data_IF_366894786405
#
_entry.id   IF_366894786405
#
_cell.length_a   1.000
_cell.length_b   1.000
_cell.length_c   1.000
_cell.angle_alpha   90.00
_cell.angle_beta   90.00
_cell.angle_gamma   90.00
#
_symmetry.space_group_name_H-M   'P 1'
#
loop_
_entity.id
_entity.type
_entity.pdbx_description
1 polymer ?
#
# COMPACT_ATOMS: atom_id res chain seq x y z
N UNK A 1 26.95 50.86 -10.58
CA UNK A 1 26.50 49.36 -10.90
C UNK A 1 26.56 48.78 -9.34
N UNK A 2 27.03 49.53 -8.09
CA UNK A 2 27.53 48.54 -7.22
C UNK A 2 26.14 48.52 -5.52
N UNK A 3 25.37 49.40 -5.90
CA UNK A 3 24.36 49.23 -4.95
C UNK A 3 23.51 48.44 -4.98
N UNK A 4 22.76 47.56 -6.57
CA UNK A 4 21.49 47.04 -6.66
C UNK A 4 22.23 45.97 -5.61
N UNK A 5 23.55 44.74 -5.74
CA UNK A 5 23.97 44.10 -4.99
C UNK A 5 23.12 43.65 -3.27
N UNK A 6 23.49 44.30 -2.99
CA UNK A 6 23.51 44.33 -1.56
C UNK A 6 21.79 44.38 -0.92
N UNK A 7 20.91 45.09 -1.46
CA UNK A 7 19.84 44.69 -1.65
C UNK A 7 19.24 43.34 -1.33
N UNK A 8 20.01 42.35 -2.27
CA UNK A 8 19.57 40.96 -2.41
C UNK A 8 19.90 40.36 -1.31
N UNK A 9 21.27 40.34 -0.90
CA UNK A 9 21.84 39.36 0.25
C UNK A 9 20.74 39.66 1.44
N UNK A 10 20.84 40.60 1.69
CA UNK A 10 19.55 41.19 2.67
C UNK A 10 18.50 40.72 2.92
N UNK A 11 17.72 40.22 1.59
CA UNK A 11 16.49 39.66 1.71
C UNK A 11 16.62 37.62 2.07
N UNK A 12 17.80 37.67 1.66
CA UNK A 12 17.73 36.20 2.15
C UNK A 12 18.08 35.89 3.48
N UNK A 13 18.78 36.66 3.94
CA UNK A 13 19.14 36.23 5.94
C UNK A 13 17.83 36.44 6.51
N UNK A 14 16.52 37.57 6.07
CA UNK A 14 15.48 37.89 6.84
C UNK A 14 14.34 36.07 6.54
N UNK A 15 15.07 35.70 5.43
CA UNK A 15 14.16 34.42 5.14
C UNK A 15 14.72 33.07 5.79
N UNK A 16 15.43 33.18 6.19
CA UNK A 16 15.75 31.80 7.07
C UNK A 16 16.62 32.35 8.51
N UNK A 17 16.09 33.66 8.97
CA UNK A 17 15.80 34.12 10.13
C UNK A 17 14.29 33.67 10.79
N UNK A 18 13.49 33.89 9.86
CA UNK A 18 11.88 33.59 9.88
C UNK A 18 12.08 32.13 9.79
N UNK A 19 12.40 31.56 9.18
CA UNK A 19 12.16 29.92 8.89
C UNK A 19 13.19 28.85 10.21
N UNK A 20 14.09 29.40 10.40
CA UNK A 20 14.89 29.36 11.82
C UNK A 20 13.94 29.64 13.38
N UNK A 21 13.27 30.72 12.86
CA UNK A 21 12.55 31.33 14.24
C UNK A 21 11.51 30.20 14.28
N UNK A 22 10.40 30.33 13.38
CA UNK A 22 9.34 29.89 12.85
C UNK A 22 9.61 27.95 13.24
N UNK A 23 10.59 27.43 12.88
CA UNK A 23 10.94 26.14 12.86
C UNK A 23 11.25 25.53 14.37
N UNK A 24 11.56 26.58 15.50
CA UNK A 24 11.65 26.59 16.82
C UNK A 24 10.50 27.11 17.85
N UNK A 25 10.28 27.88 17.16
CA UNK A 25 8.58 28.19 17.99
C UNK A 25 7.67 27.32 17.87
N UNK A 26 7.47 27.28 16.68
CA UNK A 26 5.94 26.05 16.37
C UNK A 26 6.81 24.80 16.32
N UNK A 27 7.89 24.03 16.86
CA UNK A 27 8.62 22.31 17.67
C UNK A 27 8.32 22.92 19.62
N UNK A 28 8.51 24.11 19.59
CA UNK A 28 8.70 24.76 21.01
C UNK A 28 7.48 24.54 21.49
N UNK A 29 5.93 25.38 21.22
CA UNK A 29 4.78 25.68 21.63
C UNK A 29 3.78 24.29 21.70
N UNK A 30 4.44 23.16 20.83
CA UNK A 30 3.20 22.14 20.44
C UNK A 30 3.64 20.75 20.94
N UNK A 31 5.06 20.81 21.91
CA UNK A 31 6.09 19.70 22.00
C UNK A 31 5.45 19.17 23.73
N UNK A 32 4.99 20.38 24.36
CA UNK A 32 4.74 20.34 26.04
C UNK A 32 3.47 19.87 26.44
N UNK A 33 2.76 18.90 25.03
CA UNK A 33 1.08 18.32 25.28
C UNK A 33 1.29 17.06 24.50
N UNK A 34 2.85 16.90 24.52
CA UNK A 34 3.16 15.39 23.92
C UNK A 34 3.38 14.54 25.24
N UNK A 35 2.12 13.70 25.55
CA UNK A 35 1.68 12.86 26.51
C UNK A 35 3.30 11.78 26.21
N UNK A 36 4.22 11.79 27.27
CA UNK A 36 5.32 10.93 27.18
C UNK A 36 4.82 9.69 26.38
N UNK A 37 5.39 9.02 25.78
CA UNK A 37 5.81 7.63 25.79
C UNK A 37 5.47 6.67 24.09
N UNK A 38 4.68 7.01 22.80
CA UNK A 38 4.84 6.49 22.09
C UNK A 38 5.48 7.59 20.94
N UNK A 39 6.18 6.46 20.54
CA UNK A 39 6.89 6.40 19.31
C UNK A 39 6.87 6.77 18.15
N UNK A 40 7.23 7.62 17.37
CA UNK A 40 5.97 7.47 15.85
C UNK A 40 6.42 6.73 14.93
N UNK A 41 4.77 6.53 14.42
CA UNK A 41 4.26 4.77 14.02
C UNK A 41 5.13 5.10 12.13
N UNK A 42 5.70 6.49 12.22
CA UNK A 42 6.48 6.48 10.96
C UNK A 42 7.85 7.24 11.14
N UNK A 43 8.78 7.46 10.79
CA UNK A 43 10.09 8.00 10.73
C UNK A 43 9.96 9.14 9.92
N UNK A 44 10.90 10.25 10.71
CA UNK A 44 11.48 11.80 9.89
C UNK A 44 11.30 11.28 8.83
N UNK A 45 11.97 10.52 7.94
CA UNK A 45 11.65 10.37 6.39
C UNK A 45 10.06 10.10 5.31
N UNK A 46 9.55 9.58 6.76
CA UNK A 46 7.74 9.98 6.20
C UNK A 46 7.53 11.27 6.80
N UNK A 47 8.62 12.44 7.04
CA UNK A 47 7.65 13.43 7.02
C UNK A 47 7.45 14.05 5.42
N UNK A 48 6.05 14.93 5.51
CA UNK A 48 5.68 15.28 4.65
C UNK A 48 6.20 16.27 3.45
N UNK A 49 6.83 16.47 3.66
CA UNK A 49 8.00 17.25 2.96
C UNK A 49 9.30 16.13 2.01
N UNK A 50 9.49 15.12 2.18
CA UNK A 50 9.70 14.43 1.94
C UNK A 50 8.87 13.62 1.02
N UNK A 51 7.77 13.65 1.03
CA UNK A 51 6.79 13.19 0.02
C UNK A 51 6.93 12.75 -1.43
N UNK A 52 7.08 11.78 -2.34
CA UNK A 52 6.39 12.44 -3.28
C UNK A 52 5.28 13.18 -3.92
N UNK A 53 5.23 14.07 -5.05
CA UNK A 53 4.41 14.53 -5.01
C UNK A 53 3.06 13.64 -5.48
N UNK A 54 3.44 12.61 -5.82
CA UNK A 54 2.47 11.97 -6.44
C UNK A 54 0.92 11.59 -5.37
N UNK A 55 1.89 11.61 -4.10
CA UNK A 55 0.72 11.87 -2.85
C UNK A 55 -0.92 12.61 -2.81
N UNK A 56 -0.36 13.16 -3.84
CA UNK A 56 -1.88 14.50 -4.14
C UNK A 56 -2.26 14.16 -5.00
N UNK A 57 -2.13 13.09 -5.63
CA UNK A 57 -3.14 12.41 -6.76
C UNK A 57 -4.47 11.45 -5.60
N UNK A 58 -3.83 11.50 -4.37
CA UNK A 58 -4.89 10.69 -3.47
C UNK A 58 -6.30 11.45 -3.08
N UNK A 59 -7.27 11.31 -3.17
CA UNK A 59 -8.33 11.89 -3.18
C UNK A 59 -8.64 11.74 -1.72
N UNK A 60 -8.35 12.95 -1.09
CA UNK A 60 -8.90 13.29 0.42
C UNK A 60 -10.47 12.78 0.90
N UNK A 61 -11.49 13.41 -0.40
CA UNK A 61 -12.80 13.64 -0.19
C UNK A 61 -12.86 11.73 -0.82
N UNK A 62 -14.51 11.57 0.13
CA UNK A 62 -14.83 10.13 0.07
C UNK A 62 -15.40 9.89 -1.42
N UNK A 63 -16.28 11.18 -1.73
CA UNK A 63 -16.99 11.25 -2.78
C UNK A 63 -16.33 10.90 -4.11
N UNK A 64 -14.76 10.92 -4.52
CA UNK A 64 -14.03 10.70 -5.73
C UNK A 64 -14.05 9.22 -5.46
N UNK A 65 -13.70 8.39 -4.23
CA UNK A 65 -13.49 6.91 -4.64
C UNK A 65 -15.17 6.74 -5.19
N UNK A 66 -15.99 6.96 -4.27
CA UNK A 66 -17.19 7.03 -4.87
C UNK A 66 -17.90 6.34 -6.23
N UNK A 67 -16.42 7.77 -6.89
CA UNK A 67 -17.35 8.56 -8.18
C UNK A 67 -16.57 7.39 -9.48
N UNK A 68 -15.04 7.10 -8.72
CA UNK A 68 -14.82 6.01 -9.70
C UNK A 68 -15.17 5.11 -9.50
N UNK A 69 -15.56 4.40 -8.29
CA UNK A 69 -16.34 3.14 -8.29
C UNK A 69 -17.85 3.10 -9.47
N UNK A 70 -18.16 4.08 -9.24
CA UNK A 70 -19.60 4.31 -9.82
C UNK A 70 -19.66 4.60 -11.81
N UNK A 71 -18.57 5.01 -11.59
CA UNK A 71 -18.01 5.27 -13.24
C UNK A 71 -17.78 3.79 -13.55
N UNK A 72 -17.00 2.90 -12.73
CA UNK A 72 -16.51 1.82 -12.75
C UNK A 72 -17.49 0.78 -13.97
N UNK A 73 -18.36 0.56 -12.61
CA UNK A 73 -20.36 0.47 -12.95
C UNK A 73 -20.56 0.57 -14.03
N UNK A 74 -20.84 2.15 -14.18
CA UNK A 74 -21.35 2.77 -15.22
C UNK A 74 -21.00 2.04 -16.45
N UNK A 75 -19.65 2.10 -17.02
CA UNK A 75 -18.96 1.50 -17.74
C UNK A 75 -19.00 0.15 -18.29
N UNK A 76 -19.07 -0.48 -17.01
CA UNK A 76 -19.74 -2.28 -16.86
C UNK A 76 -20.82 -2.15 -17.66
N UNK A 77 -21.75 -1.47 -17.07
CA UNK A 77 -23.35 -1.88 -17.30
C UNK A 77 -23.64 -1.06 -19.17
N UNK A 78 -22.83 -0.47 -19.21
CA UNK A 78 -22.99 0.20 -20.81
C UNK A 78 -22.54 -0.99 -21.53
N UNK A 79 -21.03 -1.70 -21.08
CA UNK A 79 -20.68 -2.72 -22.08
C UNK A 79 -21.80 -3.96 -22.32
N UNK A 80 -22.37 -3.91 -21.16
CA UNK A 80 -23.07 -5.39 -21.38
C UNK A 80 -24.43 -5.06 -22.11
N UNK A 81 -25.07 -3.79 -21.16
CA UNK A 81 -25.91 -3.12 -22.21
C UNK A 81 -26.27 -2.96 -23.54
N UNK A 82 -25.32 -2.94 -24.11
CA UNK A 82 -24.57 -2.80 -25.69
C UNK A 82 -24.50 -3.94 -26.11
N UNK A 83 -23.72 -5.07 -25.36
CA UNK A 83 -23.37 -6.47 -25.75
C UNK A 83 -24.89 -7.50 -26.08
N UNK A 84 -25.98 -6.90 -25.22
CA UNK A 84 -27.34 -7.04 -24.42
C UNK A 84 -28.47 -7.19 -25.71
N UNK A 85 -28.30 -5.57 -26.09
CA UNK A 85 -29.18 -5.25 -27.19
C UNK A 85 -28.84 -5.10 -28.67
N UNK A 86 -27.49 -5.52 -28.79
CA UNK A 86 -26.79 -5.89 -29.88
C UNK A 86 -27.56 -6.66 -31.26
N UNK A 87 -28.33 -7.57 -31.41
CA UNK A 87 -29.37 -7.91 -32.20
C UNK A 87 -30.24 -7.01 -32.79
N UNK A 88 -30.88 -5.79 -31.68
CA UNK A 88 -31.66 -4.48 -31.97
C UNK A 88 -31.35 -3.63 -32.49
N UNK A 89 -29.92 -3.28 -32.05
CA UNK A 89 -29.44 -2.45 -32.58
C UNK A 89 -28.97 -2.84 -34.29
N UNK A 90 -28.61 -4.45 -34.36
CA UNK A 90 -27.85 -4.72 -35.79
C UNK A 90 -28.99 -4.42 -36.48
N UNK A 91 -30.53 -4.73 -36.00
CA UNK A 91 -31.79 -4.78 -36.99
C UNK A 91 -32.52 -3.54 -37.25
N UNK A 92 -32.06 -2.49 -36.13
CA UNK A 92 -32.21 -1.20 -36.80
C UNK A 92 -31.59 -0.38 -38.00
N UNK A 93 -30.18 -0.94 -37.73
CA UNK A 93 -29.38 -0.42 -38.17
C UNK A 93 -28.13 -1.34 -39.77
N UNK A 94 -29.14 -2.17 -39.97
CA UNK A 94 -28.17 -2.90 -40.87
C UNK A 94 -26.95 -2.99 -42.03
N UNK A 95 -27.22 -1.50 -42.35
CA UNK A 95 -26.12 -1.15 -43.14
C UNK A 95 -24.77 -0.87 -42.95
N UNK A 96 -25.25 -0.68 -41.19
CA UNK A 96 -24.03 0.10 -40.19
C UNK A 96 -23.50 -0.73 -39.54
N UNK A 97 -23.59 -2.12 -38.91
CA UNK A 97 -23.56 -2.62 -37.95
C UNK A 97 -24.22 -4.57 -37.85
N UNK A 98 -23.58 -5.28 -37.99
CA UNK A 98 -23.72 -6.50 -37.46
C UNK A 98 -23.77 -7.00 -36.42
N UNK A 99 -24.74 -7.44 -35.74
CA UNK A 99 -24.78 -8.15 -33.94
C UNK A 99 -23.62 -8.56 -33.76
N UNK A 100 -22.81 -9.16 -34.15
CA UNK A 100 -21.27 -9.65 -34.29
C UNK A 100 -20.62 -8.43 -34.09
N UNK A 101 -20.31 -7.57 -34.83
CA UNK A 101 -19.62 -6.20 -34.66
C UNK A 101 -19.89 -5.34 -33.42
N UNK A 102 -21.11 -5.48 -33.16
CA UNK A 102 -21.54 -4.78 -31.81
C UNK A 102 -21.37 -5.58 -30.40
N UNK A 103 -20.96 -6.63 -30.34
CA UNK A 103 -20.96 -7.27 -29.17
C UNK A 103 -19.36 -7.69 -29.56
N UNK A 104 -18.32 -7.44 -30.19
CA UNK A 104 -16.78 -7.00 -30.45
C UNK A 104 -16.46 -5.98 -29.58
N UNK A 105 -16.82 -4.93 -30.55
CA UNK A 105 -17.04 -3.20 -29.47
C UNK A 105 -17.29 -3.31 -28.22
N UNK A 106 -18.68 -3.90 -27.50
CA UNK A 106 -19.34 -4.00 -26.22
C UNK A 106 -17.89 -4.96 -25.52
N UNK A 107 -17.51 -5.58 -25.70
CA UNK A 107 -16.54 -6.92 -25.18
C UNK A 107 -14.47 -6.48 -25.59
N UNK A 108 -14.88 -5.79 -26.92
CA UNK A 108 -13.49 -5.09 -26.50
C UNK A 108 -13.53 -3.90 -25.94
N UNK A 109 -14.20 -2.71 -25.46
CA UNK A 109 -14.33 -1.99 -24.72
C UNK A 109 -14.46 -2.25 -23.13
N UNK A 110 -14.86 -3.22 -22.74
CA UNK A 110 -14.83 -3.45 -21.14
C UNK A 110 -13.62 -4.69 -20.90
N UNK A 111 -12.86 -5.01 -21.98
CA UNK A 111 -11.08 -5.13 -22.04
C UNK A 111 -10.61 -4.03 -21.69
N UNK A 112 -10.49 -3.05 -22.47
CA UNK A 112 -9.69 -1.95 -22.34
C UNK A 112 -10.06 -1.57 -21.20
N UNK A 113 -10.94 -1.09 -20.90
CA UNK A 113 -11.71 -0.48 -19.80
C UNK A 113 -11.15 -1.48 -18.56
N UNK A 114 -11.20 -2.81 -18.08
CA UNK A 114 -10.33 -3.26 -16.97
C UNK A 114 -8.81 -2.99 -17.23
N UNK A 115 -8.73 -3.17 -18.55
CA UNK A 115 -7.30 -3.01 -18.32
C UNK A 115 -6.64 -1.43 -17.75
N UNK A 116 -7.29 -0.61 -18.32
CA UNK A 116 -7.05 0.92 -17.63
C UNK A 116 -7.45 0.71 -15.92
N UNK A 117 -8.36 -0.18 -15.65
CA UNK A 117 -8.33 0.20 -14.03
C UNK A 117 -7.60 -0.67 -12.69
N UNK A 118 -7.09 -1.70 -14.20
CA UNK A 118 -5.93 -2.49 -12.88
C UNK A 118 -4.67 -2.04 -13.39
N UNK A 119 -4.58 -0.97 -14.34
CA UNK A 119 -3.36 -0.01 -14.37
C UNK A 119 -3.43 1.17 -13.37
N UNK A 120 -4.67 1.82 -13.19
CA UNK A 120 -4.44 2.60 -12.13
C UNK A 120 -4.57 1.53 -10.27
N UNK A 121 -4.78 0.70 -10.58
CA UNK A 121 -4.62 -0.32 -9.19
C UNK A 121 -3.55 -0.60 -8.90
N UNK A 122 -2.77 -0.90 -10.37
CA UNK A 122 -0.91 -0.79 -9.73
C UNK A 122 -0.11 0.37 -9.79
N UNK A 123 -0.76 1.54 -10.29
CA UNK A 123 -0.07 2.28 -9.58
C UNK A 123 -0.87 3.26 -8.10
N UNK A 124 -1.71 2.64 -7.64
CA UNK A 124 -2.04 2.62 -6.31
C UNK A 124 -1.09 1.86 -5.44
N UNK A 125 -1.28 0.73 -5.56
CA UNK A 125 -0.41 -0.36 -4.86
C UNK A 125 1.27 -0.12 -4.54
N UNK A 126 1.47 0.58 -6.06
CA UNK A 126 3.13 1.26 -6.17
C UNK A 126 3.04 2.44 -5.07
N UNK A 127 1.95 3.37 -4.91
CA UNK A 127 2.42 4.48 -4.49
C UNK A 127 2.27 4.37 -2.37
N UNK A 128 1.15 2.88 -2.46
CA UNK A 128 1.28 2.47 -1.00
C UNK A 128 2.43 1.71 -0.86
N UNK A 129 3.09 1.24 -1.58
CA UNK A 129 4.25 0.44 -1.47
C UNK A 129 5.26 1.92 -0.78
N UNK A 130 5.20 3.11 -1.77
CA UNK A 130 6.11 4.17 -1.36
C UNK A 130 6.06 5.04 -0.20
N UNK A 131 4.60 5.00 0.15
CA UNK A 131 4.69 5.50 1.66
C UNK A 131 5.26 4.67 3.02
N UNK A 132 4.16 2.92 2.62
CA UNK A 132 4.43 2.11 3.62
C UNK A 132 5.88 1.67 4.11
N UNK A 133 6.75 1.75 2.73
CA UNK A 133 8.47 1.51 3.32
C UNK A 133 9.57 2.06 4.37
N UNK A 134 8.33 3.04 4.87
CA UNK A 134 9.04 4.50 5.80
C UNK A 134 8.36 3.67 7.13
N UNK A 135 7.85 2.68 7.66
CA UNK A 135 6.87 2.47 8.45
C UNK A 135 7.71 1.91 9.48
N UNK A 136 7.59 2.44 10.35
CA UNK A 136 8.54 1.88 11.82
C UNK A 136 8.36 0.65 12.74
N UNK A 137 6.85 0.33 12.56
CA UNK A 137 6.54 -0.87 12.92
C UNK A 137 6.69 -2.13 12.21
N UNK A 138 6.54 -1.62 10.61
CA UNK A 138 6.50 -3.06 9.51
C UNK A 138 7.92 -3.87 9.20
N UNK A 139 8.44 -4.42 10.66
CA UNK A 139 9.88 -5.47 10.33
C UNK A 139 9.75 -6.44 9.55
N UNK A 140 8.45 -6.89 9.47
CA UNK A 140 8.00 -7.90 9.03
C UNK A 140 8.15 -8.29 7.43
N UNK A 141 8.64 -7.18 6.56
CA UNK A 141 8.42 -6.67 5.53
C UNK A 141 7.10 -7.07 4.54
N UNK A 142 5.95 -6.80 5.63
CA UNK A 142 4.67 -6.82 4.79
C UNK A 142 4.67 -5.41 3.66
N UNK A 143 5.35 -4.67 3.46
CA UNK A 143 5.59 -3.90 2.52
C UNK A 143 5.72 -4.24 1.17
N UNK A 144 6.70 -5.58 1.02
CA UNK A 144 6.93 -5.91 -0.08
C UNK A 144 5.60 -6.50 -0.89
N UNK A 145 4.51 -6.94 -0.37
CA UNK A 145 3.76 -7.81 -1.09
C UNK A 145 2.51 -6.59 -2.05
N UNK A 146 2.70 -5.36 -1.52
CA UNK A 146 2.35 -3.68 -2.45
C UNK A 146 2.72 -4.42 -3.56
N UNK A 147 4.17 -4.47 -3.98
CA UNK A 147 5.20 -4.47 -5.12
C UNK A 147 4.66 -5.45 -5.74
N UNK A 148 4.15 -6.66 -5.27
CA UNK A 148 3.87 -7.66 -6.15
C UNK A 148 2.60 -7.45 -6.47
N UNK A 149 1.48 -6.99 -5.69
CA UNK A 149 0.44 -6.96 -6.34
C UNK A 149 0.52 -6.11 -7.33
N UNK A 150 1.13 -4.51 -7.36
CA UNK A 150 1.25 -3.83 -8.80
C UNK A 150 1.86 -4.41 -9.88
N UNK A 151 2.67 -5.32 -9.45
CA UNK A 151 3.25 -6.57 -10.82
C UNK A 151 1.92 -6.84 -11.30
N UNK A 152 1.13 -7.82 -10.34
CA UNK A 152 -0.22 -8.88 -10.79
C UNK A 152 -0.76 -8.08 -11.29
N UNK A 153 -1.49 -6.59 -10.59
CA UNK A 153 -2.42 -5.94 -11.61
C UNK A 153 -1.95 -5.44 -13.10
N UNK A 154 -0.30 -4.86 -13.35
CA UNK A 154 -0.04 -4.78 -14.65
C UNK A 154 -0.27 -6.11 -15.30
N UNK A 155 0.29 -7.34 -15.10
CA UNK A 155 -0.33 -8.14 -15.89
C UNK A 155 -1.15 -8.66 -16.19
N UNK A 156 -1.68 -8.68 -15.23
CA UNK A 156 -3.88 -8.67 -15.52
C UNK A 156 -4.12 -7.83 -16.35
N UNK A 157 -3.85 -6.53 -16.49
CA UNK A 157 -4.28 -5.50 -17.46
C UNK A 157 -3.59 -5.84 -18.58
N UNK A 158 -2.47 -6.35 -19.07
CA UNK A 158 -2.03 -6.87 -20.56
C UNK A 158 -2.84 -8.33 -20.81
N UNK A 159 -3.09 -8.85 -19.71
CA UNK A 159 -3.91 -10.17 -20.23
C UNK A 159 -5.33 -9.44 -20.56
N UNK A 160 -5.64 -8.50 -20.25
CA UNK A 160 -7.54 -8.31 -20.25
C UNK A 160 -7.50 -7.87 -21.57
N UNK A 161 -6.67 -7.31 -22.21
CA UNK A 161 -6.47 -6.90 -23.44
C UNK A 161 -6.20 -7.94 -24.42
N UNK A 162 -5.46 -8.60 -24.16
CA UNK A 162 -3.86 -10.17 -24.79
C UNK A 162 -5.07 -11.13 -24.85
N UNK A 163 -5.88 -11.31 -23.91
CA UNK A 163 -7.01 -12.66 -23.75
C UNK A 163 -5.73 -13.62 -23.73
N UNK A 164 -4.59 -13.51 -23.31
CA UNK A 164 -3.42 -14.90 -23.25
C UNK A 164 -4.34 -16.18 -22.46
N UNK A 165 -5.39 -16.12 -21.30
CA UNK A 165 -6.10 -16.93 -20.67
C UNK A 165 -6.42 -18.32 -21.63
N UNK A 166 -7.16 -17.83 -22.97
CA UNK A 166 -7.69 -18.99 -23.54
C UNK A 166 -6.95 -19.58 -24.25
N UNK A 167 -5.84 -18.96 -25.44
CA UNK A 167 -4.57 -20.14 -26.21
C UNK A 167 -4.02 -21.27 -25.01
N UNK A 168 -3.97 -20.12 -23.91
CA UNK A 168 -2.98 -21.30 -22.80
C UNK A 168 -3.96 -22.57 -21.97
N UNK A 169 -5.17 -22.33 -21.61
CA UNK A 169 -6.33 -22.88 -21.00
C UNK A 169 -6.59 -23.99 -22.41
N UNK A 170 -6.55 -23.69 -23.69
CA UNK A 170 -6.61 -24.56 -24.93
C UNK A 170 -5.44 -25.55 -24.91
N UNK A 171 -4.04 -24.85 -25.35
CA UNK A 171 -3.28 -26.18 -24.91
C UNK A 171 -2.64 -26.45 -23.94
N UNK A 172 -3.63 -26.31 -22.42
CA UNK A 172 -3.17 -27.39 -21.45
C UNK A 172 -4.29 -28.33 -21.70
N UNK A 173 -5.49 -28.37 -21.73
CA UNK A 173 -6.40 -28.99 -21.97
C UNK A 173 -6.12 -30.11 -22.91
N UNK A 174 -5.47 -29.51 -24.28
CA UNK A 174 -5.13 -30.43 -25.26
C UNK A 174 -3.90 -31.57 -25.02
N UNK A 175 -3.18 -30.90 -24.22
CA UNK A 175 -1.57 -31.75 -23.90
C UNK A 175 -2.09 -32.37 -22.48
N UNK A 176 -3.05 -32.43 -21.78
CA UNK A 176 -3.50 -33.43 -20.14
C UNK A 176 -4.19 -34.06 -20.91
N UNK A 177 -5.47 -34.04 -22.05
CA UNK A 177 -6.62 -34.49 -22.31
C UNK A 177 -7.63 -34.71 -20.82
N UNK A 178 -7.63 -33.58 -20.20
CA UNK A 178 -8.13 -33.45 -19.10
C UNK A 178 -9.02 -31.98 -18.99
N UNK A 179 -10.04 -31.77 -18.84
CA UNK A 179 -11.09 -30.92 -18.32
C UNK A 179 -11.95 -30.95 -17.82
N UNK A 180 -12.43 -30.52 -16.54
CA UNK A 180 -13.64 -30.24 -15.77
C UNK A 180 -14.60 -29.30 -16.66
N UNK A 181 -14.43 -28.59 -17.22
CA UNK A 181 -15.34 -27.79 -17.88
C UNK A 181 -15.07 -27.92 -19.83
N UNK A 182 -15.57 -27.85 -20.49
CA UNK A 182 -15.73 -27.92 -21.96
C UNK A 182 -14.73 -26.95 -22.39
N UNK A 183 -14.72 -25.78 -21.85
CA UNK A 183 -13.71 -24.86 -22.54
C UNK A 183 -12.29 -24.64 -21.75
N UNK A 184 -11.74 -25.63 -20.81
CA UNK A 184 -10.67 -25.72 -20.28
C UNK A 184 -10.21 -24.55 -19.26
N UNK A 185 -11.50 -23.90 -18.70
CA UNK A 185 -11.58 -22.66 -18.13
C UNK A 185 -10.46 -23.06 -16.83
N UNK A 186 -10.50 -24.14 -15.78
CA UNK A 186 -10.20 -24.96 -14.98
C UNK A 186 -8.59 -24.62 -14.63
N UNK A 187 -8.08 -24.46 -16.29
CA UNK A 187 -6.45 -24.62 -15.76
C UNK A 187 -6.13 -23.27 -15.65
N UNK A 188 -6.70 -22.05 -16.08
CA UNK A 188 -6.35 -20.70 -15.69
C UNK A 188 -6.91 -20.00 -14.50
N UNK A 189 -7.79 -20.29 -14.01
CA UNK A 189 -8.82 -20.53 -13.37
C UNK A 189 -8.21 -20.75 -11.61
N UNK A 190 -7.62 -22.20 -12.00
CA UNK A 190 -7.30 -22.47 -10.36
C UNK A 190 -6.26 -22.00 -10.05
N UNK A 191 -4.99 -21.37 -10.79
CA UNK A 191 -3.99 -21.06 -10.46
C UNK A 191 -4.16 -19.26 -10.09
N UNK A 192 -4.86 -19.20 -10.86
CA UNK A 192 -5.29 -16.88 -10.46
C UNK A 192 -6.27 -17.48 -9.55
N UNK A 193 -7.34 -17.86 -9.29
CA UNK A 193 -7.82 -18.27 -7.69
C UNK A 193 -7.14 -18.51 -6.60
N UNK A 194 -5.87 -19.42 -6.37
CA UNK A 194 -4.63 -19.33 -5.59
C UNK A 194 -3.93 -18.81 -5.34
N UNK A 195 -3.49 -17.94 -6.41
CA UNK A 195 -2.57 -16.28 -6.13
C UNK A 195 -3.76 -15.13 -5.47
N UNK A 196 -4.60 -14.89 -6.32
CA UNK A 196 -5.49 -14.46 -6.08
C UNK A 196 -6.57 -14.08 -4.68
N UNK A 197 -6.89 -15.52 -4.23
CA UNK A 197 -6.96 -16.08 -2.17
C UNK A 197 -5.69 -15.48 -1.75
N UNK A 198 -4.77 -16.13 -1.86
CA UNK A 198 -3.54 -15.38 -1.01
C UNK A 198 -3.34 -13.60 -0.99
N UNK A 199 -3.49 -13.37 -2.17
CA UNK A 199 -3.43 -11.89 -2.03
C UNK A 199 -4.64 -11.39 -1.66
N UNK A 200 -5.92 -11.56 -1.43
CA UNK A 200 -6.87 -11.09 -0.90
C UNK A 200 -6.53 -10.98 0.61
N UNK A 201 -6.69 -12.51 1.04
CA UNK A 201 -5.75 -12.48 2.29
C UNK A 201 -4.84 -11.47 2.91
N UNK A 202 -4.03 -11.42 2.13
CA UNK A 202 -2.97 -10.47 2.55
C UNK A 202 -3.47 -8.96 2.60
N UNK A 203 -4.54 -8.52 1.75
CA UNK A 203 -4.74 -7.46 1.40
C UNK A 203 -5.56 -6.77 2.77
N UNK A 204 -6.44 -8.35 3.01
CA UNK A 204 -7.29 -7.76 4.11
C UNK A 204 -6.73 -7.93 5.55
N UNK A 205 -5.79 -8.22 5.62
CA UNK A 205 -5.22 -8.38 6.87
C UNK A 205 -4.61 -6.89 6.99
N UNK A 206 -4.15 -6.56 5.96
CA UNK A 206 -3.23 -5.13 5.94
C UNK A 206 -4.50 -4.13 5.99
N UNK A 207 -5.48 -3.87 5.38
CA UNK A 207 -6.85 -2.96 5.30
C UNK A 207 -7.49 -3.10 6.43
N UNK A 208 -7.47 -4.28 7.61
CA UNK A 208 -8.08 -4.21 8.73
C UNK A 208 -8.46 -3.03 9.81
N UNK A 209 -7.30 -2.48 9.39
CA UNK A 209 -7.55 -0.93 10.22
C UNK A 209 -8.51 -0.42 9.77
N UNK A 210 -8.38 -0.21 8.15
CA UNK A 210 -9.17 0.47 7.75
C UNK A 210 -11.04 0.03 6.72
N UNK A 211 -11.78 0.22 8.07
CA UNK A 211 -13.02 -0.77 7.63
C UNK A 211 -13.84 -0.78 6.59
N UNK A 212 -13.51 0.67 5.89
CA UNK A 212 -14.35 1.40 4.57
C UNK A 212 -13.54 0.58 3.38
N UNK A 213 -12.28 0.10 3.41
CA UNK A 213 -10.77 -0.60 2.43
C UNK A 213 -11.50 -1.90 2.35
N UNK A 214 -11.33 -2.59 3.72
CA UNK A 214 -11.97 -4.00 4.34
C UNK A 214 -13.29 -4.02 3.32
N UNK A 215 -14.22 -3.62 3.16
CA UNK A 215 -15.48 -3.68 3.17
C UNK A 215 -15.49 -3.32 1.41
N UNK A 216 -14.95 -2.93 0.71
CA UNK A 216 -14.40 -2.76 -0.73
C UNK A 216 -13.42 -3.40 -0.66
N UNK A 217 -12.68 -4.18 -0.56
CA UNK A 217 -11.93 -5.56 -0.69
C UNK A 217 -12.85 -7.29 -0.52
N UNK A 218 -13.69 -6.84 0.27
CA UNK A 218 -14.42 -8.15 0.13
C UNK A 218 -15.65 -8.20 -0.79
N UNK A 219 -16.07 -6.89 -0.97
CA UNK A 219 -16.61 -6.74 -1.96
C UNK A 219 -16.22 -7.22 -3.69
N UNK A 220 -14.86 -6.60 -3.58
CA UNK A 220 -14.41 -7.02 -5.02
C UNK A 220 -13.73 -8.38 -4.94
N UNK A 221 -13.76 -9.14 -3.74
CA UNK A 221 -13.69 -10.94 -3.84
C UNK A 221 -14.74 -11.32 -4.05
N UNK A 222 -15.87 -11.07 -3.72
CA UNK A 222 -17.19 -11.51 -4.04
C UNK A 222 -17.41 -11.11 -5.54
N UNK A 223 -17.36 -9.99 -6.01
CA UNK A 223 -17.57 -9.84 -7.33
C UNK A 223 -16.38 -11.30 -8.37
N UNK A 224 -15.28 -11.25 -8.19
CA UNK A 224 -14.05 -12.11 -8.82
C UNK A 224 -14.25 -13.59 -8.40
N UNK A 225 -15.13 -13.81 -7.17
CA UNK A 225 -16.22 -15.04 -6.83
C UNK A 225 -17.27 -15.52 -7.73
N UNK A 226 -17.87 -14.44 -7.83
CA UNK A 226 -19.12 -14.68 -8.63
C UNK A 226 -18.80 -14.61 -10.33
N UNK A 227 -17.65 -13.66 -10.64
CA UNK A 227 -17.12 -14.24 -12.08
C UNK A 227 -16.30 -15.47 -12.74
N UNK A 228 -15.56 -16.36 -11.45
CA UNK A 228 -14.91 -17.23 -11.68
C UNK A 228 -16.33 -18.35 -11.91
N UNK A 229 -17.17 -18.55 -10.83
CA UNK A 229 -18.29 -19.49 -10.92
C UNK A 229 -18.94 -19.70 -12.22
N UNK A 230 -19.16 -18.05 -12.55
CA UNK A 230 -20.19 -17.94 -13.84
C UNK A 230 -19.29 -18.52 -15.18
N UNK A 231 -18.14 -18.50 -14.80
CA UNK A 231 -16.92 -18.91 -16.13
C UNK A 231 -16.68 -20.56 -15.88
N UNK A 232 -17.04 -20.95 -14.81
CA UNK A 232 -16.90 -22.50 -14.78
C UNK A 232 -18.67 -23.02 -15.33
N UNK A 233 -20.04 -22.09 -15.64
CA UNK A 233 -20.76 -22.92 -15.71
C UNK A 233 -21.78 -22.94 -14.30
N UNK A 234 -21.18 -22.58 -13.36
CA UNK A 234 -22.20 -22.86 -12.15
C UNK A 234 -23.08 -21.27 -12.08
N UNK A 235 -23.18 -20.93 -12.84
CA UNK A 235 -24.21 -19.18 -12.37
C UNK A 235 -25.67 -19.73 -12.70
N UNK A 236 -26.89 -19.31 -11.72
CA UNK A 236 -27.85 -19.58 -11.72
C UNK A 236 -28.24 -19.31 -13.45
N UNK A 237 -29.24 -20.27 -13.93
CA UNK A 237 -30.27 -19.73 -15.18
C UNK A 237 -30.70 -18.62 -15.09
N UNK A 238 -30.71 -17.40 -15.53
CA UNK A 238 -30.84 -16.14 -14.92
C UNK A 238 -31.55 -15.42 -16.58
N UNK A 239 -32.64 -15.36 -16.74
CA UNK A 239 -33.49 -14.95 -18.09
C UNK A 239 -33.00 -13.55 -18.76
N UNK A 240 -31.90 -14.31 -20.14
CA UNK A 240 -31.83 -12.79 -20.81
C UNK A 240 -30.44 -12.77 -20.06
N UNK A 241 -29.71 -13.17 -19.43
CA UNK A 241 -28.17 -12.91 -19.02
C UNK A 241 -27.47 -14.28 -19.11
N UNK A 242 -26.71 -14.32 -20.02
CA UNK A 242 -25.69 -15.22 -20.34
C UNK A 242 -24.13 -15.41 -19.40
N UNK A 243 -24.06 -16.87 -18.95
CA UNK A 243 -22.85 -17.10 -18.34
C UNK A 243 -21.72 -15.93 -18.38
N UNK A 244 -21.50 -16.15 -19.28
CA UNK A 244 -20.30 -15.39 -19.65
C UNK A 244 -20.19 -13.47 -19.71
N UNK A 245 -21.78 -13.28 -19.64
CA UNK A 245 -21.51 -11.69 -19.74
C UNK A 245 -21.42 -11.82 -17.96
N UNK A 246 -22.41 -12.45 -17.47
CA UNK A 246 -22.21 -12.57 -16.33
C UNK A 246 -20.90 -12.46 -15.74
N UNK A 247 -20.08 -13.36 -16.16
CA UNK A 247 -18.39 -13.32 -15.89
C UNK A 247 -18.05 -12.08 -15.70
N UNK A 248 -18.00 -11.56 -16.90
CA UNK A 248 -17.19 -10.60 -17.86
C UNK A 248 -17.65 -9.46 -16.93
N UNK A 249 -19.12 -9.10 -16.49
CA UNK A 249 -19.61 -8.08 -15.89
C UNK A 249 -19.14 -7.52 -14.58
N UNK A 250 -18.95 -8.97 -14.35
CA UNK A 250 -18.58 -9.20 -12.61
C UNK A 250 -17.21 -8.73 -12.11
N UNK A 251 -16.47 -9.72 -13.32
CA UNK A 251 -14.96 -9.15 -13.25
C UNK A 251 -14.29 -8.02 -13.11
N UNK A 252 -15.02 -7.44 -13.84
CA UNK A 252 -15.39 -5.78 -14.21
C UNK A 252 -15.60 -5.00 -13.03
N UNK A 253 -16.79 -5.26 -12.52
CA UNK A 253 -17.56 -4.73 -11.00
C UNK A 253 -16.03 -5.22 -10.11
N UNK A 254 -15.63 -6.15 -10.06
CA UNK A 254 -14.33 -6.60 -9.15
C UNK A 254 -12.81 -5.53 -9.54
N UNK A 255 -12.75 -5.25 -10.65
CA UNK A 255 -11.90 -4.18 -10.57
C UNK A 255 -12.28 -3.10 -10.24
N UNK A 256 -13.36 -2.45 -10.44
CA UNK A 256 -13.51 -1.05 -9.67
C UNK A 256 -14.02 -1.12 -8.61
N UNK A 257 -14.35 -2.55 -7.67
CA UNK A 257 -14.22 -2.25 -6.35
C UNK A 257 -12.50 -2.26 -5.59
N UNK A 258 -12.04 -3.29 -6.30
CA UNK A 258 -10.79 -3.40 -6.58
C UNK A 258 -9.80 -1.66 -6.49
N UNK A 259 -9.75 -1.17 -7.45
CA UNK A 259 -9.77 0.51 -7.57
C UNK A 259 -10.65 1.24 -6.28
N UNK A 260 -11.00 0.85 -5.92
CA UNK A 260 -12.10 1.80 -4.88
C UNK A 260 -11.07 1.42 -3.69
N UNK A 261 -10.87 0.30 -3.02
CA UNK A 261 -10.52 -0.25 -1.78
C UNK A 261 -8.98 0.09 -1.71
N UNK A 262 -8.39 0.39 -2.71
CA UNK A 262 -6.80 1.20 -3.06
C UNK A 262 -6.80 2.46 -2.53
N UNK A 263 -7.68 3.10 -3.39
CA UNK A 263 -7.72 4.59 -2.62
C UNK A 263 -8.46 4.54 -1.70
N UNK A 264 -9.29 4.31 -0.68
CA UNK A 264 -9.78 4.58 0.68
C UNK A 264 -8.50 3.51 1.32
N UNK A 265 -7.76 3.29 0.98
CA UNK A 265 -6.40 2.55 1.80
C UNK A 265 -5.71 3.23 1.63
N UNK A 266 -5.36 3.72 0.07
CA UNK A 266 -4.13 4.82 0.17
C UNK A 266 -4.49 6.46 0.70
N UNK A 267 -5.96 6.78 0.86
CA UNK A 267 -6.21 7.64 1.70
C UNK A 267 -5.52 7.78 3.25
N UNK A 268 -5.96 6.54 3.84
CA UNK A 268 -5.43 5.80 5.37
C UNK A 268 -4.31 6.31 5.12
N UNK A 269 -3.63 5.48 4.46
CA UNK A 269 -2.28 5.67 4.28
C UNK A 269 -1.70 6.98 5.07
N UNK A 270 -2.02 8.01 3.75
CA UNK A 270 -1.34 9.13 3.72
C UNK A 270 -2.25 9.92 5.17
N UNK A 271 -3.20 9.83 5.62
CA UNK A 271 -3.63 10.37 6.85
C UNK A 271 -2.93 9.76 7.83
N UNK A 272 -2.80 8.85 8.03
CA UNK A 272 -1.94 8.18 8.90
C UNK A 272 -0.78 8.51 9.02
N UNK A 273 0.61 8.51 7.76
CA UNK A 273 1.62 9.61 7.64
C UNK A 273 1.44 10.89 8.16
N UNK A 274 0.54 11.49 8.21
CA UNK A 274 0.38 12.55 8.15
C UNK A 274 -0.10 13.03 10.45
N UNK A 275 -0.05 11.95 10.79
CA UNK A 275 -0.46 11.74 12.07
C UNK A 275 -1.97 11.98 12.73
N UNK A 276 -2.71 12.02 11.39
CA UNK A 276 -4.53 12.19 11.73
C UNK A 276 -5.16 11.36 11.71
N UNK A 277 -4.73 10.22 12.02
CA UNK A 277 -5.19 8.85 12.72
C UNK A 277 -4.85 8.71 13.56
N UNK A 278 -5.79 8.75 14.62
CA UNK A 278 -5.85 8.17 15.98
C UNK A 278 -5.71 7.27 15.94
N UNK A 279 -4.95 6.50 16.50
CA UNK A 279 -4.85 4.71 16.79
C UNK A 279 -5.01 4.62 18.45
N UNK A 280 -5.87 3.33 18.69
CA UNK A 280 -5.42 3.04 19.78
C UNK A 280 -4.76 2.26 20.57
N UNK A 281 -3.77 3.02 21.76
CA UNK A 281 -2.46 2.56 21.89
C UNK A 281 -2.50 1.45 22.43
N UNK A 282 -1.46 0.85 21.46
CA UNK A 282 -1.15 -0.51 21.67
C UNK A 282 -1.06 -1.25 23.23
N UNK A 283 -1.85 -1.90 23.81
CA UNK A 283 -1.56 -2.41 25.08
C UNK A 283 -0.32 -2.49 25.41
N UNK A 284 0.38 -1.79 26.25
CA UNK A 284 1.46 -1.99 26.24
C UNK A 284 1.21 -3.55 27.15
N UNK A 285 2.17 -4.61 26.71
CA UNK A 285 2.37 -5.84 27.71
C UNK A 285 3.30 -5.27 28.59
N UNK A 286 2.40 -4.57 30.02
CA UNK A 286 3.79 -4.12 31.00
C UNK A 286 4.16 -5.87 31.21
N UNK A 287 5.31 -5.51 31.50
CA UNK A 287 6.57 -6.36 31.73
C UNK A 287 6.50 -6.21 32.82
N UNK A 288 5.86 -7.77 34.02
CA UNK A 288 5.49 -7.85 35.05
C UNK A 288 6.92 -7.48 35.58
N UNK A 289 7.00 -7.03 36.74
CA UNK A 289 8.05 -6.61 37.21
C UNK A 289 9.16 -7.98 37.44
N UNK A 290 9.88 -8.27 37.49
CA UNK A 290 9.59 -9.58 37.48
C UNK A 290 10.77 -9.38 38.75
N UNK A 291 9.92 -9.56 39.75
CA UNK A 291 10.53 -10.07 40.97
C UNK A 291 11.92 -10.05 42.06
N UNK A 292 12.50 -8.97 41.82
CA UNK A 292 14.00 -9.16 42.34
C UNK A 292 14.24 -10.02 43.60
N UNK A 293 14.58 -11.16 43.65
CA UNK A 293 14.47 -11.91 45.15
C UNK A 293 15.31 -11.46 45.39
N UNK A 294 14.90 -11.00 46.87
CA UNK A 294 15.88 -11.06 48.13
C UNK A 294 16.65 -11.78 48.77
N UNK A 295 17.99 -11.67 47.85
CA UNK A 295 18.78 -13.02 48.70
C UNK A 295 19.76 -12.00 48.14
N UNK A 296 20.07 -10.99 49.28
CA UNK A 296 21.65 -10.42 48.99
C UNK A 296 21.27 -9.78 50.40
N UNK A 297 22.51 -10.47 51.60
CA UNK A 297 22.53 -10.17 53.12
C UNK A 297 23.17 -9.07 52.86
N UNK A 298 22.25 -8.14 53.76
CA UNK A 298 22.66 -6.47 54.23
C UNK A 298 24.67 -6.37 54.45
N UNK A 299 25.27 -5.93 53.30
CA UNK A 299 25.95 -4.96 53.70
C UNK A 299 26.13 -3.30 54.20
N UNK A 300 27.05 -3.31 55.16
CA UNK A 300 26.25 -1.91 56.18
C UNK A 300 26.97 -0.93 55.40
N UNK A 301 26.00 0.31 55.81
CA UNK A 301 26.09 1.52 54.90
C UNK A 301 27.39 2.02 55.04
N UNK A 302 27.94 2.46 54.50
CA UNK A 302 29.39 3.27 54.34
C UNK A 302 28.93 4.92 54.42
N UNK A 303 29.44 5.69 55.11
CA UNK A 303 29.42 7.17 55.29
C UNK A 303 29.17 7.78 54.08
N UNK A 304 28.66 8.43 54.09
CA UNK A 304 28.12 9.74 53.10
C UNK A 304 29.34 11.07 53.21
N UNK A 305 30.32 10.89 51.84
CA UNK A 305 31.18 11.95 51.80
C UNK A 305 30.14 12.93 50.86
N UNK A 306 30.36 14.19 51.52
CA UNK A 306 29.58 15.46 50.99
C UNK A 306 30.54 15.65 49.80
N UNK A 307 30.31 15.63 48.83
CA UNK A 307 31.45 16.40 47.48
C UNK A 307 30.42 16.95 47.13
N UNK A 308 31.26 18.37 47.31
CA UNK A 308 30.94 19.73 47.31
C UNK A 308 30.36 19.95 45.63
N UNK A 309 29.79 20.71 45.34
CA UNK A 309 29.92 21.23 43.80
C UNK A 309 30.66 21.84 42.88
N UNK A 310 31.29 21.33 41.99
CA UNK A 310 32.49 21.81 41.15
C UNK A 310 31.95 22.08 39.66
N UNK A 311 31.92 23.22 39.38
CA UNK A 311 31.23 23.80 37.86
C UNK A 311 32.33 23.21 37.16
N UNK A 312 31.25 22.95 35.57
CA UNK A 312 31.64 22.08 34.89
C UNK A 312 31.88 22.81 33.79
N UNK A 313 32.76 23.26 32.66
CA UNK A 313 32.93 23.95 31.34
C UNK A 313 32.15 23.95 30.47
N UNK A 314 32.03 24.94 29.58
CA UNK A 314 30.90 24.78 28.80
C UNK A 314 31.88 23.84 27.28
N UNK A 315 31.04 23.15 26.63
CA UNK A 315 31.09 22.21 25.85
C UNK A 315 31.12 22.68 24.59
N UNK A 316 31.78 21.93 23.60
CA UNK A 316 32.16 22.58 22.38
C UNK A 316 31.07 22.35 21.76
N UNK A 317 30.75 22.74 20.10
CA UNK A 317 30.03 22.78 19.63
C UNK A 317 30.52 21.78 18.54
N UNK A 318 29.60 20.26 17.89
CA UNK A 318 30.37 20.06 16.64
C UNK A 318 30.14 20.51 15.48
N UNK A 319 31.12 20.23 14.31
CA UNK A 319 31.22 20.39 13.16
C UNK A 319 30.31 19.96 12.53
N UNK A 320 29.51 20.47 11.50
CA UNK A 320 28.61 20.09 10.32
C UNK A 320 29.24 19.69 9.65
N UNK A 321 28.75 17.80 9.38
CA UNK A 321 29.69 17.17 8.11
C UNK A 321 29.25 17.83 6.76
N UNK A 322 29.72 18.23 5.73
CA UNK A 322 28.53 18.22 4.61
C UNK A 322 27.46 17.11 3.84
N UNK A 323 26.82 17.15 3.60
CA UNK A 323 25.94 16.55 2.94
C UNK A 323 26.07 16.03 1.64
N UNK A 324 26.98 15.11 1.40
CA UNK A 324 27.15 14.80 -0.01
C UNK A 324 26.83 13.33 -0.39
N UNK A 325 26.23 13.42 -1.59
CA UNK A 325 26.06 11.67 -2.11
C UNK A 325 25.19 10.46 -2.11
N UNK A 326 23.60 10.79 -2.10
CA UNK A 326 23.12 9.37 -2.62
C UNK A 326 23.49 8.95 -3.35
N UNK A 327 24.59 7.84 -4.06
CA UNK A 327 24.65 6.78 -5.10
C UNK A 327 23.79 6.23 -4.50
N UNK A 328 22.61 5.42 -5.49
CA UNK A 328 21.77 4.49 -5.26
C UNK A 328 23.06 3.31 -6.12
N UNK A 329 23.35 2.98 -5.95
CA UNK A 329 23.67 1.27 -5.94
C UNK A 329 24.06 0.21 -5.07
N UNK A 330 24.26 -0.79 -5.13
CA UNK A 330 24.59 -1.82 -4.55
C UNK A 330 24.63 -2.50 -2.86
N UNK A 331 23.28 -3.34 -2.63
CA UNK A 331 23.60 -4.39 -2.04
C UNK A 331 24.88 -4.87 -1.36
N UNK A 332 25.23 -4.20 -0.74
CA UNK A 332 25.77 -4.71 0.66
C UNK A 332 25.29 -5.10 1.84
N UNK A 333 24.35 -6.19 2.05
CA UNK A 333 24.18 -6.82 3.70
C UNK A 333 25.49 -6.72 4.36
N UNK A 334 25.39 -5.59 4.96
CA UNK A 334 26.35 -5.66 6.36
C UNK A 334 25.18 -6.18 7.25
N UNK A 335 25.55 -7.57 7.47
CA UNK A 335 25.34 -9.03 8.68
C UNK A 335 25.92 -8.26 9.68
N UNK A 336 24.24 -7.47 10.01
CA UNK A 336 24.38 -7.25 11.63
C UNK A 336 24.19 -8.41 12.10
N UNK A 337 25.02 -9.49 12.13
CA UNK A 337 24.52 -10.54 13.59
C UNK A 337 24.61 -10.17 14.13
N UNK A 338 23.57 -10.56 14.58
CA UNK A 338 23.15 -10.33 16.12
C UNK A 338 23.93 -11.21 16.86
N UNK A 339 24.88 -10.04 17.85
CA UNK A 339 26.46 -11.18 18.56
C UNK A 339 25.29 -12.04 19.33
N UNK A 340 25.90 -13.20 19.16
CA UNK A 340 25.26 -14.64 20.27
C UNK A 340 25.62 -14.10 22.12
N UNK A 341 24.47 -14.38 22.73
CA UNK A 341 24.70 -14.44 24.26
C UNK A 341 26.13 -14.48 24.73
N UNK A 342 27.06 -15.75 24.49
CA UNK A 342 28.20 -16.00 24.40
C UNK A 342 29.18 -15.03 23.77
N UNK A 343 29.14 -14.11 22.97
CA UNK A 343 30.01 -13.17 22.19
C UNK A 343 29.56 -11.46 23.38
N UNK A 344 28.47 -11.34 23.13
CA UNK A 344 27.92 -10.30 24.52
C UNK A 344 28.81 -10.44 25.99
N UNK A 345 29.13 -12.14 26.12
CA UNK A 345 29.75 -11.85 27.48
C UNK A 345 30.83 -12.02 27.76
N UNK A 346 31.47 -12.73 26.55
CA UNK A 346 33.01 -11.94 26.41
C UNK A 346 33.65 -11.02 26.06
N UNK A 347 32.66 -10.33 25.64
CA UNK A 347 32.99 -8.50 25.69
C UNK A 347 32.53 -7.77 26.64
N UNK A 348 32.12 -8.52 27.38
CA UNK A 348 31.93 -8.03 28.77
C UNK A 348 32.78 -8.08 29.94
N UNK A 349 33.69 -9.13 29.77
CA UNK A 349 34.62 -9.31 30.14
C UNK A 349 36.18 -9.16 29.90
N UNK A 350 36.31 -8.56 28.76
CA UNK A 350 37.42 -7.83 27.96
C UNK A 350 37.02 -6.74 28.62
N UNK A 351 35.76 -5.66 28.88
CA UNK A 351 35.76 -4.53 29.05
C UNK A 351 35.77 -4.60 30.72
N UNK A 352 35.99 -5.35 31.71
CA UNK A 352 36.16 -5.34 32.69
C UNK A 352 37.64 -5.79 33.00
N UNK A 353 38.91 -5.98 32.43
CA UNK A 353 39.88 -6.39 32.53
C UNK A 353 40.90 -5.51 31.51
N UNK A 354 40.17 -4.41 30.57
CA UNK A 354 40.99 -3.43 30.91
C UNK A 354 40.34 -1.97 31.78
#
# INVERSE_FOLDING_TARGET
MALSMARGRRRRVLNEELLSGATLSLTAADRDDQTTGEAPRYGEMACIEHHPQVSDFVPRRKRAAAFAVLAGWGVAAAAELLAHYAERIAGAMPAVASAAAVRQIAAGGAAWASGVYLLAAALLARLIFSLRRHRVDDYEGSYRVWRLIAWLCVLASANSVIRLQQPVAQALKSATGWSLTAGGAEWWLAPVAALGAWVFWRLAADAAESHGALAAITLAGACYATAATSALGWAPPLPGIHADQLARGMAFAGHAALVASLLIFARYVVLDVQGLIDHAPRPVKSKKPTAVSPDLPAEPPAPIVKIAAASAPPAEAPSAVPADDWDDDDDRSHDSRKLSKAERKKLRRQNRAA
#
